data_IF_146420238376
#
_entry.id   IF_146420238376
#
_cell.length_a   1.000
_cell.length_b   1.000
_cell.length_c   1.000
_cell.angle_alpha   90.00
_cell.angle_beta   90.00
_cell.angle_gamma   90.00
#
_symmetry.space_group_name_H-M   'P 1'
#
loop_
_entity.id
_entity.type
_entity.pdbx_description
1 polymer ?
#
# COMPACT_ATOMS: atom_id res chain seq x y z
N UNK A 1 34.29 1.45 33.70
CA UNK A 1 33.98 2.39 33.22
C UNK A 1 32.95 1.75 32.20
N UNK A 2 32.80 0.31 32.35
CA UNK A 2 31.45 -0.19 30.88
C UNK A 2 30.40 -0.45 31.67
N UNK A 3 29.80 -0.02 33.02
CA UNK A 3 28.79 0.61 34.11
C UNK A 3 27.98 1.73 33.33
N UNK A 4 28.75 2.48 32.92
CA UNK A 4 28.36 3.86 32.36
C UNK A 4 27.82 3.69 30.82
N UNK A 5 28.88 3.28 30.20
CA UNK A 5 28.49 2.54 28.76
C UNK A 5 27.17 2.18 28.57
N UNK A 6 26.53 0.43 29.63
CA UNK A 6 25.79 0.08 29.46
C UNK A 6 24.25 0.88 29.74
N UNK A 7 24.86 1.66 30.74
CA UNK A 7 23.48 2.33 30.88
C UNK A 7 22.89 3.51 29.84
N UNK A 8 23.90 4.25 29.32
CA UNK A 8 23.83 4.97 28.51
C UNK A 8 23.16 3.88 26.83
N UNK A 9 23.85 3.01 26.78
CA UNK A 9 23.01 1.77 25.52
C UNK A 9 21.57 1.15 25.72
N UNK A 10 21.28 1.57 27.33
CA UNK A 10 19.75 0.73 27.75
C UNK A 10 18.87 2.50 27.57
N UNK A 11 19.70 3.47 27.72
CA UNK A 11 18.64 4.88 27.56
C UNK A 11 18.56 5.15 25.70
N UNK A 12 19.46 5.13 25.18
CA UNK A 12 19.48 5.27 23.62
C UNK A 12 18.29 3.97 22.89
N UNK A 13 18.14 2.90 23.72
CA UNK A 13 16.88 2.03 23.46
C UNK A 13 15.62 2.25 23.84
N UNK A 14 15.30 3.41 25.10
CA UNK A 14 14.25 3.68 25.27
C UNK A 14 13.47 4.99 24.67
N UNK A 15 14.58 5.75 24.23
CA UNK A 15 13.75 6.41 22.75
C UNK A 15 12.88 6.45 21.88
N UNK A 16 13.23 5.06 21.42
CA UNK A 16 12.22 4.33 20.51
C UNK A 16 11.06 4.28 20.08
N UNK A 17 10.25 4.12 21.16
CA UNK A 17 9.15 4.72 21.42
C UNK A 17 7.87 5.74 20.74
N UNK A 18 8.24 6.28 19.74
CA UNK A 18 7.75 7.39 19.00
C UNK A 18 7.11 6.73 17.71
N UNK A 19 8.00 5.91 17.24
CA UNK A 19 7.03 5.60 15.89
C UNK A 19 6.05 4.22 15.77
N UNK A 20 5.31 4.28 16.61
CA UNK A 20 4.07 2.88 16.80
C UNK A 20 2.93 3.89 16.73
N UNK A 21 2.93 4.76 15.53
CA UNK A 21 1.25 5.03 15.55
C UNK A 21 0.60 3.73 15.09
N UNK A 22 -0.39 3.15 15.06
CA UNK A 22 -0.80 2.13 14.33
C UNK A 22 -0.56 2.43 13.11
N UNK A 23 0.16 1.07 12.11
CA UNK A 23 0.31 1.59 10.62
C UNK A 23 -1.27 1.72 10.10
N UNK A 24 -1.39 2.74 9.58
CA UNK A 24 -2.00 3.12 8.97
C UNK A 24 -3.08 1.77 8.26
N UNK A 25 -3.98 1.37 8.37
CA UNK A 25 -4.49 0.54 8.01
C UNK A 25 -4.34 0.45 6.23
N UNK A 26 -4.06 -0.88 5.60
CA UNK A 26 -3.36 -1.20 4.06
C UNK A 26 -4.33 -0.78 2.97
N UNK A 27 -5.72 -0.38 3.74
CA UNK A 27 -6.39 0.67 3.16
C UNK A 27 -6.56 2.11 4.03
N UNK A 28 -5.66 2.66 4.20
CA UNK A 28 -5.77 4.26 5.31
C UNK A 28 -5.97 4.70 4.19
N UNK A 29 -7.46 5.81 3.95
CA UNK A 29 -7.54 6.94 3.35
C UNK A 29 -8.06 6.96 2.20
N UNK A 30 -8.27 5.08 2.06
CA UNK A 30 -8.74 4.70 0.46
C UNK A 30 -10.41 4.01 1.22
N UNK A 31 -11.44 4.55 0.90
CA UNK A 31 -12.48 3.95 0.36
C UNK A 31 -12.54 2.95 -0.73
N UNK A 32 -12.21 1.49 -0.10
CA UNK A 32 -11.67 0.47 -1.30
C UNK A 32 -13.31 -0.24 -1.67
N UNK A 33 -13.90 0.32 -2.45
CA UNK A 33 -14.88 -0.56 -3.14
C UNK A 33 -14.64 -0.22 -4.77
N UNK A 34 -14.01 -1.44 -5.39
CA UNK A 34 -14.28 -1.20 -6.49
C UNK A 34 -15.42 -1.20 -7.38
N UNK A 35 -15.95 -0.19 -8.19
CA UNK A 35 -16.95 0.31 -8.73
C UNK A 35 -17.74 -1.32 -8.73
N UNK A 36 -18.62 -1.03 -9.12
CA UNK A 36 -20.19 -2.47 -9.64
C UNK A 36 -20.27 -2.53 -10.86
N UNK A 37 -19.48 -3.82 -10.63
CA UNK A 37 -19.39 -4.63 -12.14
C UNK A 37 -19.50 -5.89 -12.46
N UNK A 38 -19.38 -6.22 -13.80
CA UNK A 38 -18.77 -8.03 -13.71
C UNK A 38 -18.00 -8.68 -12.96
N UNK A 39 -17.96 -9.49 -12.64
CA UNK A 39 -16.13 -10.41 -11.74
C UNK A 39 -15.06 -9.78 -12.01
N UNK A 40 -15.38 -10.20 -13.97
CA UNK A 40 -13.55 -9.84 -14.44
C UNK A 40 -13.84 -8.16 -14.24
N UNK A 41 -14.10 -7.25 -14.38
CA UNK A 41 -13.90 -5.73 -13.92
C UNK A 41 -13.93 -5.71 -12.82
N UNK A 42 -14.20 -6.63 -11.53
CA UNK A 42 -14.12 -6.64 -9.62
C UNK A 42 -12.34 -7.17 -9.87
N UNK A 43 -12.34 -7.93 -10.62
CA UNK A 43 -11.45 -8.88 -10.98
C UNK A 43 -9.67 -7.81 -11.31
N UNK A 44 -10.27 -7.20 -12.24
CA UNK A 44 -9.20 -6.53 -13.40
C UNK A 44 -8.80 -5.29 -12.30
N UNK A 45 -10.25 -4.79 -11.85
CA UNK A 45 -9.84 -3.25 -10.41
C UNK A 45 -9.23 -3.84 -9.29
N UNK A 46 -9.37 -5.03 -8.97
CA UNK A 46 -8.75 -5.69 -7.50
C UNK A 46 -7.03 -5.85 -7.79
N UNK A 47 -6.89 -6.24 -8.73
CA UNK A 47 -5.35 -6.52 -9.35
C UNK A 47 -4.53 -5.29 -9.72
N UNK A 48 -4.93 -4.20 -10.93
CA UNK A 48 -4.47 -3.14 -10.71
C UNK A 48 -4.61 -2.00 -9.88
N UNK A 49 -5.74 -2.45 -8.52
CA UNK A 49 -5.10 -1.86 -7.30
C UNK A 49 -4.19 -1.98 -6.66
N UNK A 50 -3.85 -3.43 -6.44
CA UNK A 50 -3.02 -3.88 -5.53
C UNK A 50 -1.32 -3.50 -5.72
N UNK A 51 -1.19 -3.70 -7.27
CA UNK A 51 -0.55 -3.34 -8.33
C UNK A 51 0.15 -1.46 -8.17
N UNK A 52 -1.32 -0.23 -8.13
CA UNK A 52 -0.85 0.64 -8.06
C UNK A 52 -0.06 1.01 -6.82
N UNK A 53 -1.04 0.29 -5.61
CA UNK A 53 -0.51 0.80 -4.02
C UNK A 53 1.08 0.23 -3.71
N UNK A 54 1.41 -1.21 -4.31
CA UNK A 54 2.73 -1.90 -4.33
C UNK A 54 3.83 -0.34 -5.11
N UNK A 55 3.36 -0.13 -6.26
CA UNK A 55 4.47 0.73 -7.13
C UNK A 55 4.32 1.79 -6.36
N UNK A 56 3.26 3.06 -6.10
CA UNK A 56 3.16 4.28 -5.75
C UNK A 56 3.46 4.43 -4.21
N UNK A 57 3.08 3.32 -3.17
CA UNK A 57 3.04 3.70 -1.62
C UNK A 57 4.34 4.04 -1.14
N UNK A 58 4.31 3.92 0.13
CA UNK A 58 5.39 4.24 1.04
C UNK A 58 6.04 2.53 0.85
N UNK A 59 7.39 2.49 1.83
CA UNK A 59 8.13 1.05 2.24
C UNK A 59 6.50 -0.25 2.50
N UNK A 60 5.80 0.61 3.12
CA UNK A 60 5.14 -0.16 4.17
C UNK A 60 3.83 -0.66 2.99
N UNK A 61 3.40 0.00 2.38
CA UNK A 61 2.71 -0.56 1.05
C UNK A 61 3.16 -1.43 0.66
N UNK A 62 4.66 -1.37 0.17
CA UNK A 62 5.21 -1.33 -0.84
C UNK A 62 6.14 -3.16 -0.05
N UNK A 63 6.12 -3.45 0.99
CA UNK A 63 5.88 -4.61 1.69
C UNK A 63 4.46 -5.29 1.44
N UNK A 64 3.75 -4.62 1.73
CA UNK A 64 2.23 -5.28 2.32
C UNK A 64 1.36 -6.22 1.10
N UNK A 65 1.54 -5.19 0.07
CA UNK A 65 0.32 -5.30 -1.39
C UNK A 65 1.96 -5.49 -2.56
N UNK A 66 1.40 -6.80 -3.71
CA UNK A 66 2.13 -7.23 -4.69
C UNK A 66 1.90 -6.43 -5.75
N UNK A 67 2.44 -6.99 -6.69
CA UNK A 67 1.92 -6.62 -8.14
C UNK A 67 1.51 -7.75 -9.01
N UNK A 68 -0.03 -7.76 -9.18
CA UNK A 68 -0.86 -8.04 -9.61
C UNK A 68 -1.32 -8.44 -10.79
N UNK A 69 -1.53 -9.22 -11.94
CA UNK A 69 -2.00 -9.08 -12.86
C UNK A 69 -1.98 -10.34 -13.42
N UNK A 70 -3.14 -11.05 -13.97
CA UNK A 70 -3.76 -12.60 -14.28
C UNK A 70 -3.58 -12.58 -16.21
N UNK A 71 -2.40 -13.31 -16.17
CA UNK A 71 -2.19 -13.40 -17.59
C UNK A 71 -2.91 -14.15 -18.70
N UNK A 72 -3.52 -15.23 -18.13
CA UNK A 72 -4.90 -15.99 -18.72
C UNK A 72 -5.59 -15.05 -19.10
N UNK A 73 -6.09 -13.68 -18.54
CA UNK A 73 -6.55 -12.42 -18.93
C UNK A 73 -5.75 -11.35 -19.67
N UNK A 74 -5.32 -11.94 -20.45
CA UNK A 74 -4.12 -10.84 -20.78
C UNK A 74 -4.93 -10.65 -22.65
N UNK A 75 -5.90 -11.57 -22.81
CA UNK A 75 -6.34 -10.75 -24.30
C UNK A 75 -8.17 -10.55 -23.86
N UNK A 76 -8.53 -10.27 -22.49
CA UNK A 76 -9.74 -9.84 -21.94
C UNK A 76 -9.75 -8.61 -21.39
N UNK A 77 -10.35 -7.69 -22.72
CA UNK A 77 -10.47 -6.40 -22.62
C UNK A 77 -10.74 -5.83 -21.34
N UNK A 78 -11.90 -6.17 -21.32
CA UNK A 78 -12.24 -5.96 -19.53
C UNK A 78 -11.84 -5.90 -18.59
N UNK A 79 -10.72 -6.92 -18.42
CA UNK A 79 -10.15 -7.08 -17.47
C UNK A 79 -8.95 -6.26 -17.48
N UNK A 80 -8.71 -6.04 -18.61
CA UNK A 80 -7.00 -4.83 -19.07
C UNK A 80 -7.68 -3.79 -18.71
N UNK A 81 -8.78 -2.95 -19.35
CA UNK A 81 -9.70 -2.19 -18.74
C UNK A 81 -9.59 -1.89 -17.12
N UNK A 82 -10.12 -2.64 -16.55
CA UNK A 82 -10.49 -2.43 -15.48
C UNK A 82 -9.32 -2.73 -14.79
N UNK A 83 -8.40 -3.34 -14.97
CA UNK A 83 -6.67 -3.32 -14.45
C UNK A 83 -5.96 -1.89 -14.12
N UNK A 84 -6.06 -1.03 -15.50
CA UNK A 84 -5.50 0.25 -15.41
C UNK A 84 -5.93 1.40 -14.73
N UNK A 85 -7.60 1.34 -15.06
CA UNK A 85 -8.41 1.52 -13.77
C UNK A 85 -8.03 1.56 -12.62
N UNK A 86 -8.43 0.54 -11.59
CA UNK A 86 -7.50 0.30 -10.53
C UNK A 86 -6.61 0.40 -9.95
N UNK A 87 -5.50 0.42 -11.14
CA UNK A 87 -4.16 0.80 -11.16
C UNK A 87 -3.69 2.19 -10.85
N UNK A 88 -4.47 2.88 -11.83
CA UNK A 88 -4.39 4.30 -11.50
C UNK A 88 -5.34 5.43 -10.19
N UNK A 89 -6.40 4.43 -10.04
CA UNK A 89 -7.10 5.30 -9.00
C UNK A 89 -6.18 5.22 -8.08
N UNK A 90 -6.09 3.74 -7.30
CA UNK A 90 -5.11 3.29 -6.11
C UNK A 90 -3.68 3.97 -5.97
N UNK A 91 -3.08 4.13 -7.07
CA UNK A 91 -1.45 5.02 -7.19
C UNK A 91 -1.87 6.45 -7.08
N UNK A 92 -2.77 7.15 -7.43
CA UNK A 92 -3.06 8.15 -7.47
C UNK A 92 -3.18 8.98 -6.10
N UNK A 93 -4.62 8.24 -5.41
CA UNK A 93 -5.30 8.09 -4.02
C UNK A 93 -3.58 7.88 -2.94
N UNK A 94 -2.85 6.98 -3.08
CA UNK A 94 -2.13 6.57 -1.72
C UNK A 94 -1.08 7.57 -2.41
N UNK A 95 -0.28 8.29 -4.03
CA UNK A 95 0.44 9.48 -3.70
C UNK A 95 0.15 10.70 -3.28
N UNK A 96 -1.63 10.90 -3.27
CA UNK A 96 -2.26 11.89 -2.40
C UNK A 96 -2.32 12.19 -1.02
N UNK A 97 -2.31 10.42 -0.62
CA UNK A 97 -2.78 10.82 0.98
C UNK A 97 -1.44 10.77 1.49
N UNK A 98 -0.09 10.73 0.65
CA UNK A 98 1.45 10.52 1.57
C UNK A 98 1.62 12.15 0.93
N UNK A 99 1.41 12.70 0.70
CA UNK A 99 1.45 14.20 -0.14
C UNK A 99 1.00 15.10 1.18
N UNK A 100 -0.24 14.74 1.51
CA UNK A 100 -1.34 15.20 3.02
C UNK A 100 -0.52 15.06 4.21
N UNK A 101 0.88 14.18 4.13
CA UNK A 101 1.06 13.57 5.88
C UNK A 101 0.61 12.49 6.24
N UNK A 102 -0.23 11.53 4.54
CA UNK A 102 -0.74 10.24 5.60
C UNK A 102 0.62 9.75 5.84
N UNK A 103 0.70 9.33 7.10
CA UNK A 103 1.97 8.14 6.89
C UNK A 103 1.92 6.53 6.10
#
# INVERSE_FOLDING_TARGET
MYKKIFIILILLSGASCSMINEPPSIFAGMENKAPDGTPTFRTGWKSGCETGLKVSGNTHYKIVHSFEFDPEKIENDEYNEAWYLGFDHCRWHVSSWQRRGGM
#
